data_IF_347828532830
#
_entry.id   IF_347828532830
#
_cell.length_a   1.000
_cell.length_b   1.000
_cell.length_c   1.000
_cell.angle_alpha   90.00
_cell.angle_beta   90.00
_cell.angle_gamma   90.00
#
_symmetry.space_group_name_H-M   'P 1'
#
loop_
_entity.id
_entity.type
_entity.pdbx_description
1 polymer ?
#
# COMPACT_ATOMS: atom_id res chain seq x y z
N UNK A 1 0.97 34.22 1.31
CA UNK A 1 0.54 33.13 0.39
C UNK A 1 -0.10 32.05 0.41
N UNK A 2 -1.01 31.36 0.07
CA UNK A 2 -1.97 30.33 0.92
C UNK A 2 -0.88 29.34 0.86
N UNK A 3 -0.75 28.59 1.75
CA UNK A 3 0.16 26.91 1.86
C UNK A 3 -0.58 25.99 1.71
N UNK A 4 0.22 25.34 0.32
CA UNK A 4 -0.34 24.18 -0.45
C UNK A 4 -0.11 23.29 0.56
N UNK A 5 -1.03 22.47 0.99
CA UNK A 5 -1.70 21.01 1.99
C UNK A 5 -0.44 19.92 1.55
N UNK A 6 0.84 19.37 1.78
CA UNK A 6 1.29 18.07 1.07
C UNK A 6 1.18 17.69 2.19
N UNK A 7 0.79 16.37 2.32
CA UNK A 7 0.45 14.93 2.81
C UNK A 7 -0.83 13.98 2.93
N UNK A 8 -1.25 13.32 3.78
CA UNK A 8 -2.00 12.50 3.79
C UNK A 8 -3.50 13.40 3.41
N UNK A 9 -4.01 12.20 2.60
CA UNK A 9 -5.96 12.42 2.28
C UNK A 9 -6.64 12.50 3.63
N UNK A 10 -7.54 12.77 3.85
CA UNK A 10 -8.58 12.69 4.36
C UNK A 10 -9.95 12.33 4.19
N UNK A 11 -10.36 11.41 5.15
CA UNK A 11 -11.59 10.64 4.20
C UNK A 11 -12.48 11.87 4.21
N UNK A 12 -12.41 13.21 5.00
CA UNK A 12 -13.23 14.33 4.47
C UNK A 12 -12.78 15.26 3.20
N UNK A 13 -11.60 15.10 2.97
CA UNK A 13 -10.88 15.30 1.71
C UNK A 13 -11.40 14.83 0.56
N UNK A 14 -11.59 13.56 1.05
CA UNK A 14 -11.70 12.35 -0.31
C UNK A 14 -13.52 12.37 -0.79
N UNK A 15 -14.26 12.65 0.39
CA UNK A 15 -15.64 12.71 0.57
C UNK A 15 -15.93 14.19 -0.35
N UNK A 16 -15.48 15.17 -0.39
CA UNK A 16 -15.60 16.28 -0.49
C UNK A 16 -15.20 16.35 -1.92
N UNK A 17 -14.17 15.92 -2.71
CA UNK A 17 -13.70 15.27 -3.86
C UNK A 17 -14.73 14.47 -4.64
N UNK A 18 -15.24 13.31 -3.92
CA UNK A 18 -16.79 13.02 -4.79
C UNK A 18 -17.74 13.54 -4.92
N UNK A 19 -17.78 14.59 -4.25
CA UNK A 19 -19.37 15.01 -4.05
C UNK A 19 -18.95 16.29 -5.15
N UNK A 20 -18.19 17.22 -5.20
CA UNK A 20 -17.57 18.21 -5.87
C UNK A 20 -17.55 17.35 -7.03
N UNK A 21 -16.39 16.44 -8.02
CA UNK A 21 -16.63 15.64 -9.02
C UNK A 21 -17.93 15.06 -9.76
N UNK A 22 -18.64 14.95 -8.76
CA UNK A 22 -20.41 14.57 -9.12
C UNK A 22 -21.03 15.75 -9.30
N UNK A 23 -20.63 16.90 -8.85
CA UNK A 23 -21.22 18.05 -9.18
C UNK A 23 -20.88 18.44 -10.65
N UNK A 24 -19.62 18.83 -10.49
CA UNK A 24 -18.44 19.57 -11.60
C UNK A 24 -17.87 18.88 -12.92
N UNK A 25 -18.19 17.53 -12.71
CA UNK A 25 -17.02 16.72 -13.51
C UNK A 25 -15.57 16.72 -13.54
N UNK A 26 -14.93 16.61 -14.53
CA UNK A 26 -13.45 16.69 -14.47
C UNK A 26 -13.00 18.30 -14.26
N UNK A 27 -13.74 18.75 -13.50
CA UNK A 27 -13.12 20.66 -13.55
C UNK A 27 -12.53 20.73 -11.85
N UNK A 28 -11.51 19.76 -12.69
CA UNK A 28 -9.90 20.03 -11.51
C UNK A 28 -9.78 21.04 -10.59
N UNK A 29 -9.95 22.32 -11.45
CA UNK A 29 -9.37 23.49 -11.20
C UNK A 29 -10.14 24.34 -10.42
N UNK A 30 -11.88 23.81 -10.74
CA UNK A 30 -12.89 24.26 -9.97
C UNK A 30 -12.77 23.73 -8.48
N UNK A 31 -12.76 22.43 -8.54
CA UNK A 31 -13.05 21.08 -7.82
C UNK A 31 -11.86 21.46 -6.46
N UNK A 32 -10.46 21.85 -6.93
CA UNK A 32 -9.78 22.80 -5.91
C UNK A 32 -9.69 23.63 -5.74
N UNK A 33 -10.38 24.73 -6.21
CA UNK A 33 -10.76 26.03 -5.47
C UNK A 33 -11.84 26.08 -4.25
N UNK A 34 -12.92 25.41 -4.86
CA UNK A 34 -14.65 24.55 -3.96
C UNK A 34 -14.00 24.07 -2.57
N UNK A 35 -12.26 23.68 -2.56
CA UNK A 35 -11.69 23.04 -1.48
C UNK A 35 -10.40 23.67 -0.42
N UNK A 36 -11.27 25.14 -0.43
CA UNK A 36 -10.80 26.14 0.33
C UNK A 36 -9.27 26.01 -0.51
N UNK A 37 -8.36 25.80 -1.57
CA UNK A 37 -7.17 25.90 -2.20
C UNK A 37 -5.93 24.94 -1.65
N UNK A 38 -6.82 24.30 -0.37
CA UNK A 38 -5.85 23.38 0.73
C UNK A 38 -4.99 23.06 -0.87
N UNK A 39 -5.25 22.02 -1.36
CA UNK A 39 -4.63 20.66 -2.58
C UNK A 39 -4.47 21.86 -4.10
N UNK A 40 -3.88 21.86 -4.57
CA UNK A 40 -3.41 21.85 -5.53
C UNK A 40 -4.59 20.61 -6.30
N UNK A 41 -5.01 21.57 -8.25
CA UNK A 41 -5.66 20.46 -9.29
C UNK A 41 -5.13 19.40 -9.36
N UNK A 42 -3.57 19.31 -9.50
CA UNK A 42 -2.84 17.94 -9.82
C UNK A 42 -3.19 17.20 -9.08
N UNK A 43 -2.91 17.57 -7.79
CA UNK A 43 -3.25 16.73 -6.34
C UNK A 43 -4.59 15.88 -6.35
N UNK A 44 -5.70 17.13 -7.00
CA UNK A 44 -6.60 16.37 -6.52
C UNK A 44 -7.34 15.35 -7.81
N UNK A 45 -7.08 15.43 -9.27
CA UNK A 45 -7.15 14.45 -10.18
C UNK A 45 -6.07 13.70 -10.05
N UNK A 46 -5.21 13.05 -9.16
CA UNK A 46 -4.47 12.02 -8.81
C UNK A 46 -4.78 11.28 -7.92
N UNK A 47 -5.61 12.19 -7.06
CA UNK A 47 -6.54 11.27 -6.04
C UNK A 47 -7.42 10.58 -6.46
N UNK A 48 -7.96 11.21 -7.61
CA UNK A 48 -9.35 11.02 -7.78
C UNK A 48 -9.07 9.83 -8.94
N UNK A 49 -8.30 9.76 -9.50
CA UNK A 49 -8.08 8.65 -10.87
C UNK A 49 -7.57 7.35 -10.42
N UNK A 50 -6.91 7.50 -9.29
CA UNK A 50 -5.90 6.31 -8.69
C UNK A 50 -6.35 6.02 -7.38
N UNK A 51 -7.38 6.76 -6.80
CA UNK A 51 -7.91 6.11 -5.22
C UNK A 51 -9.70 5.98 -5.28
N UNK A 52 -10.16 7.07 -6.09
CA UNK A 52 -11.79 7.09 -5.33
C UNK A 52 -12.93 7.26 -6.50
N UNK A 53 -11.55 6.85 -7.82
CA UNK A 53 -12.71 6.82 -9.09
C UNK A 53 -13.78 5.52 -9.12
N UNK A 54 -15.08 5.05 -8.71
CA UNK A 54 -15.60 3.73 -8.80
C UNK A 54 -15.20 2.65 -9.57
N UNK A 55 -14.54 3.20 -11.00
CA UNK A 55 -14.24 2.01 -11.29
C UNK A 55 -13.27 1.33 -11.19
N UNK A 56 -12.13 1.61 -10.12
CA UNK A 56 -11.09 1.15 -9.94
C UNK A 56 -11.63 -0.08 -8.94
N UNK A 57 -10.78 -1.24 -9.79
CA UNK A 57 -10.50 -2.21 -8.80
C UNK A 57 -9.41 -2.30 -7.41
N UNK A 58 -10.38 -2.30 -6.28
CA UNK A 58 -9.19 -2.24 -5.10
C UNK A 58 -9.10 -3.92 -4.31
N UNK A 59 -9.37 -5.05 -5.32
CA UNK A 59 -9.21 -6.10 -4.86
C UNK A 59 -7.61 -6.73 -4.90
N UNK A 60 -6.93 -7.91 -4.33
CA UNK A 60 -5.59 -8.31 -4.44
C UNK A 60 -6.14 -8.72 -6.05
N UNK A 61 -4.51 -8.65 -6.76
CA UNK A 61 -4.19 -9.05 -7.74
C UNK A 61 -4.40 -10.43 -8.40
N UNK A 62 -4.93 -11.04 -9.33
CA UNK A 62 -5.42 -11.98 -9.79
C UNK A 62 -3.55 -12.72 -10.32
N UNK A 63 -3.70 -14.35 -9.72
CA UNK A 63 -2.52 -14.73 -10.04
C UNK A 63 -2.18 -14.76 -11.81
N UNK A 64 -3.66 -14.94 -12.57
CA UNK A 64 -3.41 -14.08 -13.90
C UNK A 64 -3.13 -12.92 -14.31
N UNK A 65 -3.47 -12.09 -13.67
CA UNK A 65 -2.78 -10.77 -13.76
C UNK A 65 -1.30 -10.70 -13.43
N UNK A 66 -0.78 -11.31 -12.27
CA UNK A 66 0.29 -11.13 -12.21
C UNK A 66 1.32 -11.97 -12.79
N UNK A 67 0.78 -12.84 -13.33
CA UNK A 67 1.80 -13.64 -14.09
C UNK A 67 2.05 -13.25 -15.76
N UNK A 68 0.60 -12.51 -16.05
CA UNK A 68 0.67 -11.37 -17.31
C UNK A 68 2.03 -10.19 -17.35
N UNK A 69 1.79 -9.81 -16.01
CA UNK A 69 2.60 -8.62 -15.86
C UNK A 69 4.38 -8.51 -15.83
N UNK A 70 4.24 -9.92 -14.85
CA UNK A 70 6.39 -10.38 -15.16
C UNK A 70 6.78 -10.63 -16.19
N UNK A 71 5.32 -11.33 -17.04
CA UNK A 71 6.02 -11.57 -18.77
C UNK A 71 6.02 -10.24 -19.36
N UNK A 72 5.05 -9.30 -19.51
CA UNK A 72 4.97 -7.99 -20.09
C UNK A 72 5.90 -7.55 -19.85
N UNK A 73 6.72 -7.53 -18.68
CA UNK A 73 7.78 -6.44 -17.86
C UNK A 73 8.75 -7.31 -18.97
N UNK A 74 9.44 -8.38 -18.50
CA UNK A 74 10.37 -8.88 -19.28
C UNK A 74 10.38 -8.53 -20.76
N UNK A 75 9.54 -8.70 -21.40
CA UNK A 75 9.59 -8.57 -22.60
C UNK A 75 9.51 -7.04 -23.24
N UNK A 76 8.48 -5.93 -22.70
CA UNK A 76 8.58 -5.15 -23.14
C UNK A 76 8.96 -3.57 -22.38
N UNK A 77 9.71 -4.12 -21.25
CA UNK A 77 9.96 -3.01 -19.98
C UNK A 77 9.11 -2.64 -19.07
N UNK A 78 9.41 -1.48 -18.42
CA UNK A 78 8.09 -1.19 -17.58
C UNK A 78 7.11 -0.61 -18.18
N UNK A 79 6.28 -0.51 -18.52
CA UNK A 79 4.83 0.15 -18.98
C UNK A 79 3.92 0.18 -18.50
N UNK A 80 3.71 0.56 -17.31
CA UNK A 80 2.58 0.40 -16.31
C UNK A 80 1.07 1.00 -16.80
N UNK A 81 1.02 1.85 -17.36
CA UNK A 81 0.20 2.27 -17.91
C UNK A 81 -0.88 1.77 -19.45
N UNK A 82 0.33 0.69 -19.77
CA UNK A 82 -0.15 -0.05 -20.86
C UNK A 82 -0.72 -1.45 -20.08
N UNK A 83 0.01 -1.83 -19.23
CA UNK A 83 -0.31 -2.79 -18.56
C UNK A 83 -1.59 -2.72 -17.78
N UNK A 84 -2.04 -1.93 -17.04
CA UNK A 84 -3.39 -1.71 -16.76
C UNK A 84 -4.03 -1.93 -17.38
N UNK A 85 -3.93 -1.16 -18.30
CA UNK A 85 -5.02 -1.48 -19.77
C UNK A 85 -5.52 -2.44 -20.56
N UNK A 86 -4.34 -3.16 -20.46
CA UNK A 86 -4.54 -4.56 -20.90
C UNK A 86 -5.06 -5.44 -20.26
N UNK A 87 -4.93 -5.15 -18.55
CA UNK A 87 -5.35 -6.38 -17.48
C UNK A 87 -7.13 -6.19 -17.22
N UNK A 88 -7.52 -5.47 -17.86
CA UNK A 88 -8.70 -5.21 -18.18
C UNK A 88 -9.98 -6.28 -18.52
N UNK A 89 -9.67 -7.45 -17.45
CA UNK A 89 -10.55 -8.40 -18.03
C UNK A 89 -11.80 -8.63 -17.53
N UNK A 90 -12.88 -8.70 -17.76
CA UNK A 90 -14.40 -9.04 -17.78
C UNK A 90 -14.77 -8.45 -16.61
N UNK A 91 -14.47 -8.19 -15.59
CA UNK A 91 -15.24 -7.77 -14.18
C UNK A 91 -15.59 -6.24 -14.55
N UNK A 92 -15.34 -5.86 -15.17
CA UNK A 92 -15.64 -4.35 -15.54
C UNK A 92 -14.73 -3.20 -14.86
N UNK A 93 -14.15 -4.02 -13.90
CA UNK A 93 -12.99 -2.93 -13.10
C UNK A 93 -11.77 -2.38 -13.32
N UNK A 94 -11.49 -1.46 -13.75
CA UNK A 94 -9.94 -1.33 -13.75
C UNK A 94 -9.14 -1.07 -13.15
N UNK A 95 -7.16 -1.68 -12.92
CA UNK A 95 -6.54 -1.35 -12.41
C UNK A 95 -6.31 -0.05 -12.74
N UNK A 96 -5.29 0.59 -12.22
CA UNK A 96 -4.33 2.27 -12.22
C UNK A 96 -2.97 1.56 -12.55
N UNK A 97 -2.07 2.41 -13.16
CA UNK A 97 -1.13 2.63 -13.70
C UNK A 97 0.00 2.18 -12.23
N UNK A 98 -0.45 3.04 -11.08
CA UNK A 98 0.27 3.09 -9.86
C UNK A 98 0.10 1.94 -9.22
N UNK A 99 -1.34 1.37 -9.41
CA UNK A 99 -1.43 0.26 -8.58
C UNK A 99 -0.25 -1.22 -9.15
N UNK A 100 -0.70 -1.29 -10.52
CA UNK A 100 0.52 -1.88 -11.10
C UNK A 100 1.80 -2.44 -10.70
N UNK A 101 2.55 -0.34 -10.87
CA UNK A 101 3.86 -0.50 -10.26
C UNK A 101 3.70 -0.79 -8.93
N UNK A 102 3.23 -0.38 -7.91
CA UNK A 102 3.27 -1.06 -6.47
C UNK A 102 3.40 -1.96 -6.17
N UNK A 103 2.66 -2.72 -7.24
CA UNK A 103 1.99 -4.29 -7.14
C UNK A 103 3.57 -4.97 -7.49
N UNK A 104 4.40 -4.30 -8.92
CA UNK A 104 5.57 -5.18 -9.35
C UNK A 104 6.78 -4.38 -8.52
N UNK A 105 6.95 -3.44 -7.59
CA UNK A 105 8.29 -3.35 -6.95
C UNK A 105 7.74 -4.33 -5.60
N UNK A 106 6.38 -4.58 -4.96
CA UNK A 106 6.74 -5.11 -4.15
C UNK A 106 6.98 -6.66 -4.21
N UNK A 107 6.04 -7.07 -5.50
CA UNK A 107 6.98 -8.59 -5.79
C UNK A 107 8.35 -8.69 -6.16
N UNK A 108 9.03 -8.00 -6.41
CA UNK A 108 10.35 -8.03 -6.96
C UNK A 108 11.24 -7.65 -5.69
N UNK A 109 10.68 -6.95 -5.10
CA UNK A 109 10.99 -6.90 -3.42
C UNK A 109 11.41 -8.17 -2.71
N UNK A 110 10.66 -8.92 -2.63
CA UNK A 110 10.02 -10.35 -2.22
C UNK A 110 11.09 -11.35 -2.20
N UNK A 111 11.53 -11.13 -3.98
CA UNK A 111 12.57 -12.15 -3.83
C UNK A 111 14.00 -12.14 -3.36
N UNK A 112 14.47 -10.40 -2.68
CA UNK A 112 15.68 -10.41 -1.98
C UNK A 112 15.32 -10.71 -0.38
N UNK A 113 14.10 -10.77 -0.10
CA UNK A 113 14.48 -10.90 1.46
C UNK A 113 13.89 -12.59 1.96
N UNK A 114 13.09 -13.35 0.94
CA UNK A 114 13.36 -14.94 1.30
C UNK A 114 15.11 -15.53 0.84
N UNK A 115 15.67 -15.03 0.63
CA UNK A 115 17.09 -15.28 0.45
C UNK A 115 18.13 -15.00 1.93
N UNK A 116 17.43 -14.43 2.61
CA UNK A 116 18.16 -13.91 4.23
C UNK A 116 17.86 -14.35 5.45
N UNK A 117 16.55 -14.91 4.91
CA UNK A 117 15.84 -16.25 6.16
C UNK A 117 16.01 -17.62 5.80
N UNK A 118 16.82 -17.98 4.91
CA UNK A 118 16.66 -19.21 4.92
C UNK A 118 17.55 -19.83 6.22
N UNK A 119 16.71 -20.96 7.04
CA UNK A 119 17.52 -21.57 8.43
C UNK A 119 18.85 -22.27 7.70
N UNK A 120 19.77 -21.93 8.36
CA UNK A 120 21.33 -22.74 8.05
C UNK A 120 21.15 -23.84 9.24
N UNK A 121 20.75 -24.74 8.37
CA UNK A 121 21.06 -26.56 9.39
C UNK A 121 22.37 -26.40 10.12
N UNK A 122 22.58 -26.37 11.62
CA UNK A 122 23.87 -26.64 11.96
C UNK A 122 23.75 -27.81 12.37
N UNK A 123 24.67 -28.63 12.10
CA UNK A 123 25.51 -29.89 12.10
C UNK A 123 25.42 -30.32 14.04
N UNK A 124 24.65 -31.16 14.21
CA UNK A 124 24.70 -31.58 15.47
C UNK A 124 25.82 -31.81 16.15
N UNK A 125 25.73 -31.19 17.28
CA UNK A 125 26.81 -30.72 17.99
C UNK A 125 26.53 -31.90 19.03
N UNK A 126 27.80 -32.82 19.02
CA UNK A 126 28.04 -33.86 20.21
C UNK A 126 28.45 -33.05 21.67
N UNK A 127 27.83 -33.77 22.90
CA UNK A 127 27.73 -33.48 23.97
C UNK A 127 29.20 -34.19 24.56
N UNK A 128 30.01 -33.24 25.06
CA UNK A 128 31.06 -33.33 26.32
C UNK A 128 31.20 -31.85 26.97
N UNK A 129 30.80 -32.07 28.17
CA UNK A 129 31.51 -30.86 29.14
C UNK A 129 32.32 -31.49 30.16
N UNK A 130 33.25 -30.33 30.79
CA UNK A 130 33.57 -30.82 31.79
C UNK A 130 33.17 -29.58 32.98
N UNK A 131 32.87 -29.63 34.13
CA UNK A 131 32.27 -28.59 34.94
C UNK A 131 33.74 -27.54 35.95
N UNK A 132 33.08 -26.58 36.35
CA UNK A 132 34.38 -26.26 37.16
C UNK A 132 32.97 -24.88 37.88
N UNK A 133 33.03 -24.87 38.90
CA UNK A 133 32.56 -24.07 40.13
C UNK A 133 33.29 -23.14 40.70
N UNK A 134 32.57 -22.32 41.07
CA UNK A 134 33.24 -20.53 41.65
C UNK A 134 32.61 -19.73 41.77
N UNK A 135 31.33 -19.48 42.08
CA UNK A 135 31.51 -17.93 43.35
C UNK A 135 31.61 -17.08 43.46
N UNK A 136 30.29 -16.01 43.34
CA UNK A 136 29.96 -14.58 43.73
C UNK A 136 29.79 -13.53 43.25
N UNK A 137 29.09 -12.85 43.41
CA UNK A 137 28.75 -11.19 43.12
C UNK A 137 27.85 -10.58 42.30
N UNK A 138 26.70 -10.53 42.92
CA UNK A 138 25.19 -9.90 42.63
C UNK A 138 25.19 -8.69 43.07
N UNK A 139 25.77 -7.70 42.61
CA UNK A 139 24.31 -6.17 42.48
C UNK A 139 24.30 -5.39 41.67
N UNK A 140 22.54 -5.28 41.38
CA UNK A 140 22.15 -4.08 40.74
C UNK A 140 21.81 -3.53 39.42
N UNK A 141 21.52 -3.58 38.51
CA UNK A 141 20.70 -2.46 38.05
C UNK A 141 19.43 -2.83 37.01
N UNK A 142 18.52 -2.28 37.76
CA UNK A 142 17.02 -2.54 37.05
C UNK A 142 17.03 -1.40 35.53
N UNK A 143 16.54 -2.35 34.91
CA UNK A 143 16.31 -1.79 33.25
C UNK A 143 14.85 -2.08 33.10
N UNK A 144 14.12 -0.56 32.78
CA UNK A 144 12.39 -0.53 32.72
C UNK A 144 11.98 -0.56 31.48
N UNK A 145 10.82 -1.22 31.73
CA UNK A 145 9.63 -1.73 30.39
C UNK A 145 9.67 -0.67 29.10
N UNK A 146 10.10 -1.56 28.18
CA UNK A 146 9.98 -0.92 26.98
C UNK A 146 8.16 -1.37 26.41
N UNK A 147 6.87 -1.20 25.96
CA UNK A 147 6.08 -1.45 25.42
C UNK A 147 5.84 -1.44 24.16
N UNK A 148 6.01 -2.61 23.42
CA UNK A 148 5.95 -3.02 22.46
C UNK A 148 4.49 -2.29 21.44
N UNK A 149 4.32 -1.21 21.08
CA UNK A 149 2.90 -0.92 20.67
C UNK A 149 1.97 -1.43 19.74
N UNK A 150 0.87 -2.26 19.58
CA UNK A 150 0.52 -3.27 18.47
C UNK A 150 0.06 -2.52 17.29
N UNK A 151 0.68 -2.35 16.06
CA UNK A 151 0.50 -1.74 14.61
C UNK A 151 -1.13 -2.41 14.61
N UNK A 152 -2.06 -1.12 14.39
CA UNK A 152 -3.11 -1.30 14.13
C UNK A 152 -3.98 -1.36 12.88
N UNK A 153 -4.81 -2.62 13.28
CA UNK A 153 -6.15 -3.10 11.90
C UNK A 153 -6.47 -2.14 11.50
N UNK A 154 -6.13 -2.24 10.08
CA UNK A 154 -7.35 -0.62 9.45
C UNK A 154 -8.77 -1.32 9.27
N UNK A 155 -9.73 -0.70 9.98
CA UNK A 155 -10.94 -1.55 9.99
C UNK A 155 -11.55 -1.88 8.35
N UNK A 156 -12.56 -2.90 8.47
CA UNK A 156 -13.25 -3.31 7.40
C UNK A 156 -14.30 -1.74 7.46
N UNK A 157 -14.37 -0.95 6.57
CA UNK A 157 -15.51 -0.27 6.41
C UNK A 157 -16.72 -0.93 5.18
N UNK A 158 -17.92 -1.79 5.51
CA UNK A 158 -18.57 -1.98 4.81
C UNK A 158 -19.61 -1.31 3.39
N UNK A 159 -20.07 -1.63 2.73
CA UNK A 159 -20.89 -2.11 1.88
C UNK A 159 -21.58 -0.94 1.24
N UNK A 160 -21.72 -0.35 0.51
CA UNK A 160 -22.73 0.92 0.14
C UNK A 160 -23.13 0.31 -1.14
N UNK A 161 -24.21 -0.57 -0.88
CA UNK A 161 -25.49 -1.17 -1.28
C UNK A 161 -26.84 -0.56 -0.33
N UNK A 162 -27.37 0.42 -0.48
CA UNK A 162 -28.67 0.76 -0.29
C UNK A 162 -28.33 2.66 -0.54
N UNK A 163 -28.81 3.21 -1.26
CA UNK A 163 -29.17 4.25 -1.62
C UNK A 163 -29.95 4.70 -2.93
N UNK A 164 -30.93 3.67 -2.96
CA UNK A 164 -32.20 3.46 -3.81
C UNK A 164 -32.98 2.56 -3.08
N UNK A 165 -33.36 3.62 -2.06
CA UNK A 165 -35.54 2.94 -2.09
C UNK A 165 -35.79 4.28 -1.25
#
# INVERSE_FOLDING_TARGET
>A
MPSLKKGHWSATEDKLVLELHLRHGSDWKGIAAAMNGARDHKQVRERYVNHLDPSINHDRFSIEEERALVKWNKIEGPQWAVFARRMRNGDGFRRTALQVKNFFHRTACRKNKRQKDAPMEQPAAVDERPNYDGRSGASSAQNVRGEEKPRGRIKSLMNIRNLLN
#
